data_IF_357282053096
#
_entry.id   IF_357282053096
#
_cell.length_a   1.000
_cell.length_b   1.000
_cell.length_c   1.000
_cell.angle_alpha   90.00
_cell.angle_beta   90.00
_cell.angle_gamma   90.00
#
_symmetry.space_group_name_H-M   'P 1'
#
loop_
_entity.id
_entity.type
_entity.pdbx_description
1 polymer ?
#
# COMPACT_ATOMS: atom_id res chain seq x y z
N UNK A 1 -1.95 -34.77 30.05
CA UNK A 1 -1.35 -35.74 29.96
C UNK A 1 -1.12 -36.55 28.97
N UNK A 2 -0.34 -36.90 27.81
CA UNK A 2 -0.43 -37.74 26.36
C UNK A 2 -0.06 -38.81 26.61
N UNK A 3 -0.92 -40.04 26.16
CA UNK A 3 -0.20 -41.42 26.15
C UNK A 3 0.14 -41.39 25.03
N UNK A 4 1.27 -41.84 24.90
CA UNK A 4 1.64 -42.72 23.69
C UNK A 4 1.73 -43.49 23.32
N UNK A 5 1.60 -43.73 21.72
CA UNK A 5 1.52 -45.61 21.28
C UNK A 5 2.49 -46.69 22.09
N UNK A 6 3.31 -46.01 22.74
CA UNK A 6 4.46 -46.82 23.11
C UNK A 6 3.65 -47.17 24.63
N UNK A 7 3.03 -46.91 25.49
CA UNK A 7 2.79 -47.08 26.32
C UNK A 7 0.99 -47.82 26.23
N UNK A 8 0.32 -47.34 25.40
CA UNK A 8 -0.75 -47.73 25.22
C UNK A 8 -1.15 -48.97 24.67
N UNK A 9 -0.40 -49.53 23.57
CA UNK A 9 -0.72 -51.07 23.16
C UNK A 9 0.56 -51.92 22.63
N UNK A 10 1.82 -51.73 23.18
CA UNK A 10 3.17 -52.20 22.78
C UNK A 10 3.32 -53.41 23.18
N UNK A 11 3.42 -54.61 22.27
CA UNK A 11 3.15 -56.27 22.73
C UNK A 11 4.33 -56.52 22.91
N UNK A 12 5.85 -55.83 22.35
CA UNK A 12 7.01 -56.54 22.33
C UNK A 12 8.10 -56.33 23.73
N UNK A 13 8.89 -57.52 23.80
CA UNK A 13 9.77 -57.54 24.37
C UNK A 13 10.94 -56.30 24.53
N UNK A 14 11.56 -55.49 25.26
CA UNK A 14 11.59 -55.42 26.64
C UNK A 14 9.89 -54.48 27.42
N UNK A 15 9.53 -54.14 26.23
CA UNK A 15 8.64 -53.38 27.06
C UNK A 15 7.16 -53.59 27.33
N UNK A 16 6.94 -54.74 26.80
CA UNK A 16 5.97 -55.58 27.31
C UNK A 16 5.18 -55.16 28.65
N UNK A 17 6.37 -54.99 29.86
CA UNK A 17 5.59 -55.03 31.33
C UNK A 17 5.45 -53.38 31.51
N UNK A 18 5.52 -52.50 30.15
CA UNK A 18 5.00 -51.08 30.21
C UNK A 18 3.59 -51.19 29.21
N UNK A 19 3.24 -51.94 28.72
CA UNK A 19 1.97 -51.94 27.96
C UNK A 19 0.74 -51.87 29.56
N UNK A 20 -0.45 -50.66 28.88
CA UNK A 20 -1.31 -50.64 29.56
C UNK A 20 -2.61 -51.97 28.79
N UNK A 21 -2.00 -52.52 27.96
CA UNK A 21 -2.64 -53.58 27.11
C UNK A 21 -2.11 -54.77 27.43
N UNK A 22 -3.19 -55.59 28.38
CA UNK A 22 -2.68 -56.96 28.70
C UNK A 22 -2.36 -58.17 27.28
N UNK A 23 -1.08 -59.19 27.99
CA UNK A 23 -0.52 -59.73 26.29
C UNK A 23 -1.27 -60.50 25.68
N UNK A 24 -1.58 -60.60 24.42
CA UNK A 24 -2.16 -60.94 23.43
C UNK A 24 -4.07 -61.35 23.94
N UNK A 25 -4.49 -59.71 24.60
CA UNK A 25 -6.34 -59.93 24.90
C UNK A 25 -6.56 -58.64 24.13
N UNK A 26 -7.64 -58.57 24.20
CA UNK A 26 -8.47 -56.82 23.85
C UNK A 26 -8.24 -56.25 25.31
N UNK A 27 -8.05 -56.55 26.43
CA UNK A 27 -8.48 -55.72 27.59
C UNK A 27 -7.20 -55.16 28.43
N UNK A 28 -7.74 -54.59 29.56
CA UNK A 28 -6.39 -53.51 29.19
C UNK A 28 -6.00 -53.61 30.83
N UNK A 29 -4.95 -53.13 31.48
CA UNK A 29 -4.83 -53.34 33.05
C UNK A 29 -5.25 -51.99 34.14
N UNK A 30 -6.07 -52.20 35.02
CA UNK A 30 -6.67 -51.40 35.69
C UNK A 30 -6.25 -49.84 36.01
N UNK A 31 -4.76 -49.89 35.80
CA UNK A 31 -4.12 -48.31 35.78
C UNK A 31 -4.65 -47.50 34.62
N UNK A 32 -5.00 -48.64 33.45
CA UNK A 32 -5.48 -47.49 31.73
C UNK A 32 -7.01 -47.01 32.59
N UNK A 33 -7.77 -47.69 33.12
CA UNK A 33 -8.98 -47.36 33.31
C UNK A 33 -8.72 -45.94 34.52
N UNK A 34 -8.23 -46.14 35.45
CA UNK A 34 -7.91 -44.94 36.36
C UNK A 34 -7.44 -43.58 35.68
N UNK A 35 -6.38 -44.05 34.94
CA UNK A 35 -5.96 -42.90 33.43
C UNK A 35 -7.12 -42.74 33.49
N UNK A 36 -7.54 -42.86 32.58
CA UNK A 36 -8.82 -42.62 31.48
C UNK A 36 -9.67 -41.80 32.38
N UNK A 37 -10.06 -42.26 33.80
CA UNK A 37 -11.25 -41.54 34.17
C UNK A 37 -10.78 -40.20 34.98
N UNK A 38 -9.36 -40.19 35.00
CA UNK A 38 -9.37 -38.75 35.56
C UNK A 38 -9.81 -37.56 34.36
N UNK A 39 -10.26 -36.65 35.39
CA UNK A 39 -10.76 -35.63 34.27
C UNK A 39 -9.66 -34.77 33.56
N UNK A 40 -9.89 -34.54 32.14
CA UNK A 40 -8.69 -33.75 31.66
C UNK A 40 -9.49 -32.58 31.36
N UNK A 41 -8.67 -31.34 31.76
CA UNK A 41 -8.98 -30.17 31.48
C UNK A 41 -8.37 -30.25 29.94
N UNK A 42 -9.09 -29.50 29.39
CA UNK A 42 -8.56 -29.00 28.06
C UNK A 42 -7.43 -28.44 27.83
N UNK A 43 -6.63 -28.40 27.15
CA UNK A 43 -5.51 -28.08 27.15
C UNK A 43 -4.71 -26.85 26.20
N UNK A 44 -5.81 -26.04 26.89
CA UNK A 44 -5.96 -24.56 25.84
C UNK A 44 -5.46 -23.77 26.89
N UNK A 45 -3.89 -23.70 27.16
CA UNK A 45 -3.16 -22.46 27.83
C UNK A 45 -3.63 -21.25 27.55
N UNK A 46 -3.75 -20.01 28.43
CA UNK A 46 -4.09 -18.65 28.56
C UNK A 46 -2.50 -18.05 27.04
N UNK A 47 -3.17 -17.83 25.80
CA UNK A 47 -1.95 -17.07 24.93
C UNK A 47 -1.89 -15.83 25.63
N UNK A 48 -0.48 -15.62 25.25
CA UNK A 48 -0.11 -14.40 25.50
C UNK A 48 -0.29 -13.88 24.44
N UNK A 49 -1.08 -12.43 24.18
CA UNK A 49 -1.10 -11.58 23.11
C UNK A 49 -0.47 -10.35 23.13
N UNK A 50 0.25 -10.18 22.61
CA UNK A 50 1.23 -8.82 22.66
C UNK A 50 1.95 -8.29 21.41
N UNK A 51 2.15 -7.37 20.97
CA UNK A 51 2.56 -6.66 19.72
C UNK A 51 2.01 -4.75 19.89
N UNK A 52 2.41 -4.74 18.47
CA UNK A 52 2.70 -3.24 18.26
C UNK A 52 1.78 -3.03 16.92
N UNK A 53 1.33 -2.44 16.82
CA UNK A 53 0.84 -1.29 15.28
C UNK A 53 1.61 -0.29 15.16
N UNK A 54 2.22 -0.21 14.41
CA UNK A 54 2.54 1.61 13.77
C UNK A 54 2.34 1.66 12.39
N UNK A 55 2.88 3.14 12.25
CA UNK A 55 3.02 3.39 10.50
C UNK A 55 3.28 4.70 10.38
N UNK A 56 3.42 5.36 9.49
CA UNK A 56 4.11 6.47 9.11
C UNK A 56 3.13 7.47 8.17
N UNK A 57 1.93 8.04 8.70
CA UNK A 57 0.94 8.30 7.70
C UNK A 57 1.17 10.10 7.33
N UNK A 58 0.85 10.78 6.84
CA UNK A 58 0.43 11.91 6.28
C UNK A 58 -0.49 12.48 7.26
N UNK A 59 -0.31 13.65 7.72
CA UNK A 59 -1.40 14.60 8.37
C UNK A 59 -1.88 15.03 7.68
N UNK A 60 -1.96 15.52 6.20
CA UNK A 60 -2.79 16.31 5.15
C UNK A 60 -2.76 15.78 4.35
N UNK A 61 -4.46 15.45 3.84
CA UNK A 61 -4.93 14.98 2.76
C UNK A 61 -5.38 15.51 1.98
N UNK A 62 -6.04 15.21 0.85
CA UNK A 62 -6.37 16.26 -0.12
C UNK A 62 -8.08 15.54 -0.08
N UNK A 63 -9.22 16.36 -0.79
CA UNK A 63 -10.60 15.77 -0.69
C UNK A 63 -10.70 14.75 -2.03
N UNK A 64 -11.42 14.61 -2.28
CA UNK A 64 -12.11 13.49 -3.45
C UNK A 64 -11.16 12.49 -3.95
N UNK A 65 -10.01 11.76 -3.03
CA UNK A 65 -8.94 11.02 -3.05
C UNK A 65 -9.09 9.96 -2.95
N UNK A 66 -8.37 9.17 -3.35
CA UNK A 66 -7.92 7.66 -2.80
C UNK A 66 -6.64 7.24 -2.76
N UNK A 67 -6.47 6.68 -1.30
CA UNK A 67 -4.42 6.97 -0.80
C UNK A 67 -4.76 5.15 -0.65
N UNK A 68 -3.71 4.44 -1.00
CA UNK A 68 -3.47 3.23 -0.55
C UNK A 68 -1.67 3.64 0.86
N UNK A 69 -1.84 3.01 1.82
CA UNK A 69 -1.27 3.25 2.98
C UNK A 69 -0.37 1.72 2.96
N UNK A 70 0.51 1.65 4.18
CA UNK A 70 0.91 0.06 4.62
C UNK A 70 1.17 0.36 6.06
N UNK A 71 0.59 -0.17 6.48
CA UNK A 71 0.45 -0.28 8.29
C UNK A 71 1.17 -1.72 9.04
N UNK A 72 2.32 -1.48 9.70
CA UNK A 72 2.99 -2.24 10.35
C UNK A 72 2.27 -3.21 11.16
N UNK A 73 2.71 -4.16 11.57
CA UNK A 73 2.32 -5.28 12.21
C UNK A 73 2.95 -6.26 12.69
N UNK A 74 3.21 -5.91 14.38
CA UNK A 74 4.25 -6.35 14.86
C UNK A 74 4.10 -7.44 15.86
N UNK A 75 4.29 -8.46 15.75
CA UNK A 75 3.71 -9.85 16.85
C UNK A 75 4.50 -10.24 17.92
N UNK A 76 4.10 -9.60 19.02
CA UNK A 76 5.08 -10.33 20.29
C UNK A 76 4.89 -11.10 20.95
N UNK A 77 3.37 -11.88 21.01
CA UNK A 77 3.17 -12.80 21.93
C UNK A 77 3.36 -14.21 21.19
N UNK A 78 2.20 -15.01 21.16
CA UNK A 78 2.81 -16.86 21.37
C UNK A 78 1.85 -16.89 20.21
N UNK A 79 0.76 -16.59 19.59
CA UNK A 79 0.16 -17.03 18.10
C UNK A 79 0.72 -16.64 17.15
N UNK A 80 0.03 -17.09 15.83
CA UNK A 80 0.49 -16.82 15.20
C UNK A 80 -1.13 -16.02 14.51
N UNK A 81 -1.01 -14.71 13.91
CA UNK A 81 -2.13 -13.93 13.79
C UNK A 81 -2.50 -14.58 11.98
N UNK A 82 -3.43 -15.37 11.92
CA UNK A 82 -4.54 -15.38 10.77
C UNK A 82 -5.60 -15.28 10.96
N UNK A 83 -6.15 -14.51 10.04
CA UNK A 83 -8.06 -14.40 9.49
C UNK A 83 -8.40 -15.80 9.38
N UNK A 84 -7.41 -16.97 9.35
CA UNK A 84 -8.69 -18.24 9.57
C UNK A 84 -8.37 -18.53 10.73
N UNK A 85 -7.80 -18.09 11.86
CA UNK A 85 -7.86 -18.19 12.91
C UNK A 85 -8.32 -17.05 13.81
N UNK A 86 -9.13 -16.69 13.00
CA UNK A 86 -10.05 -15.50 13.65
C UNK A 86 -9.26 -13.76 14.07
N UNK A 87 -7.94 -14.06 13.18
CA UNK A 87 -6.98 -12.34 13.68
C UNK A 87 -7.67 -11.16 12.66
N UNK A 88 -8.40 -9.97 13.02
CA UNK A 88 -8.71 -9.29 11.67
C UNK A 88 -8.38 -8.01 12.64
N UNK A 89 -7.26 -7.24 10.95
CA UNK A 89 -7.19 -5.82 11.98
C UNK A 89 -8.53 -4.76 11.45
N UNK A 90 -9.26 -4.48 12.12
CA UNK A 90 -10.05 -3.24 11.89
C UNK A 90 -9.51 -2.02 11.92
N UNK A 91 -10.27 -0.71 11.21
CA UNK A 91 -10.22 0.59 11.93
C UNK A 91 -11.68 1.49 12.27
N UNK A 92 -11.12 2.02 13.22
CA UNK A 92 -12.67 2.69 13.59
C UNK A 92 -11.70 4.53 13.69
N UNK A 93 -13.33 5.39 12.57
CA UNK A 93 -12.79 6.93 12.89
C UNK A 93 -14.28 7.25 13.99
N UNK A 94 -13.41 7.94 14.71
CA UNK A 94 -14.61 8.45 16.00
C UNK A 94 -15.45 10.14 15.54
N UNK A 95 -15.87 10.16 13.91
CA UNK A 95 -16.68 11.39 13.86
C UNK A 95 -17.85 11.22 12.99
N UNK A 96 -18.39 9.62 12.80
CA UNK A 96 -19.55 9.55 12.01
C UNK A 96 -19.35 7.65 11.70
N UNK A 97 -21.09 7.43 12.03
CA UNK A 97 -21.40 6.02 11.76
C UNK A 97 -21.30 5.12 9.96
N UNK A 98 -20.20 6.51 9.34
CA UNK A 98 -19.87 4.97 8.32
C UNK A 98 -18.73 4.55 8.04
N UNK A 99 -18.49 3.39 8.23
CA UNK A 99 -17.51 2.15 8.31
C UNK A 99 -17.09 2.09 6.81
N UNK A 100 -17.15 2.86 5.66
CA UNK A 100 -17.40 2.44 4.26
C UNK A 100 -16.42 3.27 3.17
N UNK A 101 -15.61 3.95 3.69
CA UNK A 101 -14.48 4.51 3.46
C UNK A 101 -13.24 4.35 3.29
N UNK A 102 -12.72 3.07 4.09
CA UNK A 102 -11.73 1.94 4.14
C UNK A 102 -11.61 0.90 3.83
N UNK A 103 -10.33 0.25 3.26
CA UNK A 103 -10.30 -1.26 2.92
C UNK A 103 -9.04 -1.26 3.52
N UNK A 104 -8.92 -2.93 3.92
CA UNK A 104 -7.54 -3.07 5.17
C UNK A 104 -7.37 -4.73 4.48
N UNK A 105 -6.47 -4.97 4.41
CA UNK A 105 -6.23 -6.39 3.74
C UNK A 105 -6.17 -6.96 4.66
N UNK A 106 -6.51 -8.50 4.47
CA UNK A 106 -6.47 -9.64 5.28
C UNK A 106 -5.30 -9.79 6.12
N UNK A 107 -5.23 -10.27 7.52
CA UNK A 107 -3.87 -11.03 8.39
C UNK A 107 -3.71 -12.07 7.95
N UNK A 108 -2.50 -12.65 7.44
CA UNK A 108 -2.11 -13.66 7.64
C UNK A 108 -0.37 -14.21 7.62
N UNK A 109 -0.17 -15.27 8.68
CA UNK A 109 0.26 -15.78 8.94
C UNK A 109 1.73 -14.91 9.34
N UNK A 110 1.26 -14.28 10.15
CA UNK A 110 2.21 -13.41 11.06
C UNK A 110 2.99 -14.07 12.70
N UNK A 111 3.99 -14.67 12.26
CA UNK A 111 4.36 -15.67 13.56
C UNK A 111 4.78 -14.64 14.32
N UNK A 112 4.74 -15.51 15.85
CA UNK A 112 5.83 -14.89 16.88
C UNK A 112 6.96 -14.54 16.49
N UNK A 113 7.44 -12.98 16.44
CA UNK A 113 8.80 -12.41 16.74
C UNK A 113 8.33 -11.44 15.34
N UNK A 114 7.64 -12.01 14.26
CA UNK A 114 7.53 -11.23 13.11
C UNK A 114 6.82 -10.03 12.59
N UNK A 115 7.40 -9.37 11.41
CA UNK A 115 6.79 -8.01 11.72
C UNK A 115 6.13 -8.39 10.13
N UNK A 116 5.16 -7.93 9.86
CA UNK A 116 4.53 -7.62 8.35
C UNK A 116 3.77 -6.54 8.43
N UNK A 117 4.03 -6.02 6.61
CA UNK A 117 3.15 -5.14 6.28
C UNK A 117 1.90 -5.06 5.82
N UNK A 118 0.37 -4.76 6.08
CA UNK A 118 -0.70 -4.55 5.76
C UNK A 118 -0.85 -3.48 5.04
N UNK A 119 -1.79 -3.96 3.87
CA UNK A 119 -2.08 -2.78 3.40
C UNK A 119 -3.57 -1.56 3.10
N UNK A 120 -3.43 -0.41 3.69
CA UNK A 120 -4.53 -0.02 4.09
C UNK A 120 -5.04 0.96 2.83
N UNK A 121 -6.32 0.96 2.67
CA UNK A 121 -7.17 1.90 1.57
C UNK A 121 -7.78 3.36 2.26
N UNK A 122 -7.75 4.51 2.10
CA UNK A 122 -8.61 5.24 2.52
C UNK A 122 -9.33 6.13 0.93
N UNK A 123 -10.49 6.57 1.53
CA UNK A 123 -11.09 7.46 0.11
C UNK A 123 -11.36 8.92 1.49
N UNK A 124 -11.21 9.91 0.95
CA UNK A 124 -11.72 10.49 1.31
C UNK A 124 -12.89 11.84 -0.10
N UNK A 125 -13.59 12.58 0.98
CA UNK A 125 -15.12 12.54 -0.25
C UNK A 125 -14.48 14.01 0.25
N UNK A 126 -15.07 15.09 1.17
CA UNK A 126 -15.02 16.20 1.46
C UNK A 126 -14.05 16.87 2.38
N UNK A 127 -13.72 18.15 2.54
CA UNK A 127 -13.06 18.79 3.55
C UNK A 127 -13.06 18.41 4.66
N UNK A 128 -12.54 18.18 5.42
CA UNK A 128 -12.73 18.04 7.03
C UNK A 128 -11.38 18.60 7.46
N UNK A 129 -11.97 19.67 8.78
CA UNK A 129 -10.72 20.24 9.58
C UNK A 129 -9.62 19.16 10.78
N UNK A 130 -10.46 17.98 10.75
CA UNK A 130 -10.03 17.05 11.85
C UNK A 130 -10.81 15.56 11.54
N UNK A 131 -9.90 14.73 11.30
CA UNK A 131 -10.07 13.50 11.45
C UNK A 131 -9.33 12.63 12.21
N UNK A 132 -9.84 11.57 12.74
CA UNK A 132 -8.92 10.92 13.63
C UNK A 132 -9.86 9.28 13.55
N UNK A 133 -8.64 8.64 13.15
CA UNK A 133 -8.57 6.98 12.85
C UNK A 133 -7.55 6.26 14.05
N UNK A 134 -8.25 5.37 14.44
CA UNK A 134 -7.33 4.30 15.09
C UNK A 134 -7.64 2.61 14.68
N UNK A 135 -5.93 1.96 14.47
CA UNK A 135 -6.36 0.41 14.03
C UNK A 135 -6.55 -0.22 15.17
N UNK A 136 -7.35 -1.51 15.25
CA UNK A 136 -7.50 -2.67 16.17
C UNK A 136 -7.46 -3.78 16.03
N UNK A 137 -6.46 -4.39 16.22
CA UNK A 137 -6.30 -6.45 16.00
C UNK A 137 -7.26 -6.89 17.16
N UNK A 138 -8.18 -7.51 16.62
CA UNK A 138 -9.40 -7.99 16.86
C UNK A 138 -9.07 -9.78 16.81
N UNK A 139 -9.30 -10.77 17.58
CA UNK A 139 -9.33 -12.08 18.08
C UNK A 139 -10.75 -11.95 18.84
N UNK A 140 -11.26 -12.97 17.87
CA UNK A 140 -12.78 -13.79 18.10
C UNK A 140 -13.37 -12.43 18.91
N UNK A 141 -13.79 -11.08 18.18
CA UNK A 141 -14.70 -9.95 18.51
C UNK A 141 -13.79 -9.00 19.30
N UNK A 142 -13.52 -9.96 20.02
CA UNK A 142 -12.07 -8.81 21.32
C UNK A 142 -10.90 -8.11 20.74
N UNK A 143 -10.86 -7.10 20.96
CA UNK A 143 -9.87 -5.69 20.98
C UNK A 143 -8.31 -6.97 21.83
N UNK A 144 -7.60 -7.30 20.97
CA UNK A 144 -6.15 -7.41 21.88
C UNK A 144 -5.18 -6.32 21.28
N UNK A 145 -5.05 -5.50 20.86
CA UNK A 145 -4.40 -4.06 20.19
C UNK A 145 -4.61 -3.30 19.95
N UNK A 146 -4.13 -2.32 20.16
CA UNK A 146 -4.64 -0.81 19.90
C UNK A 146 -3.65 -0.53 19.32
N UNK A 147 -3.72 0.40 17.88
CA UNK A 147 -2.81 1.72 17.93
C UNK A 147 -2.74 3.07 18.31
N UNK A 148 -1.52 4.22 18.49
CA UNK A 148 -1.74 5.55 18.53
C UNK A 148 -2.66 6.05 17.42
N UNK A 149 -3.39 7.02 17.90
CA UNK A 149 -4.55 7.69 17.27
C UNK A 149 -3.96 8.52 15.85
N UNK A 150 -4.19 7.50 14.44
CA UNK A 150 -3.78 9.20 13.31
C UNK A 150 -4.75 10.32 13.52
N UNK A 151 -4.32 11.51 13.56
CA UNK A 151 -5.22 12.81 13.10
C UNK A 151 -4.79 13.28 12.29
N UNK A 152 -5.40 13.53 11.09
CA UNK A 152 -5.30 14.41 9.93
C UNK A 152 -6.66 15.43 9.63
N UNK A 153 -6.20 15.86 8.43
CA UNK A 153 -7.03 17.04 7.79
C UNK A 153 -7.40 16.60 6.59
N UNK A 154 -8.36 16.83 5.79
CA UNK A 154 -8.93 16.63 4.42
C UNK A 154 -8.79 18.19 3.88
N UNK A 155 -7.98 19.00 2.97
CA UNK A 155 -7.88 20.20 2.17
C UNK A 155 -8.70 19.26 1.21
N UNK A 156 -9.08 21.03 0.36
CA UNK A 156 -9.47 21.20 -0.78
C UNK A 156 -8.31 21.24 -2.12
N UNK A 157 -8.46 20.51 -3.26
CA UNK A 157 -7.86 20.02 -4.17
C UNK A 157 -7.03 21.23 -4.35
N UNK A 158 -5.40 20.94 -4.41
CA UNK A 158 -4.60 21.97 -4.99
C UNK A 158 -4.24 22.00 -6.30
N UNK A 159 -3.74 23.14 -6.93
CA UNK A 159 -4.02 23.42 -8.35
C UNK A 159 -2.37 23.22 -8.76
N UNK A 160 -1.65 22.77 -9.79
CA UNK A 160 -0.80 22.70 -9.68
C UNK A 160 -0.06 23.58 -11.21
N UNK A 161 0.85 25.02 -11.24
CA UNK A 161 1.43 25.12 -12.06
C UNK A 161 2.85 24.83 -12.86
N UNK A 162 2.34 24.92 -14.32
CA UNK A 162 3.52 24.20 -15.03
C UNK A 162 4.17 25.31 -15.92
N UNK A 163 5.48 25.72 -16.03
CA UNK A 163 6.72 25.90 -16.42
C UNK A 163 7.46 25.33 -17.42
N UNK A 164 6.90 25.49 -18.94
CA UNK A 164 7.56 24.89 -20.09
C UNK A 164 8.04 25.63 -20.94
N UNK A 165 9.31 25.40 -21.37
CA UNK A 165 9.70 26.09 -22.98
C UNK A 165 10.27 25.05 -23.68
N UNK A 166 9.91 25.69 -25.16
CA UNK A 166 10.63 25.54 -26.05
C UNK A 166 12.20 25.37 -26.47
N UNK A 167 12.97 24.33 -26.84
CA UNK A 167 14.08 24.45 -27.75
C UNK A 167 13.72 24.81 -29.27
N UNK A 168 14.00 25.28 -29.81
CA UNK A 168 15.27 27.02 -29.78
C UNK A 168 14.05 28.13 -29.44
N UNK A 169 12.66 28.10 -29.60
CA UNK A 169 11.86 29.00 -29.46
C UNK A 169 11.09 29.22 -28.00
N UNK A 170 11.68 30.37 -27.58
CA UNK A 170 11.75 30.12 -25.73
C UNK A 170 10.50 30.60 -25.08
N UNK A 171 9.47 30.10 -25.34
CA UNK A 171 8.22 29.91 -24.90
C UNK A 171 7.16 29.00 -25.26
N UNK A 172 6.51 27.71 -24.51
CA UNK A 172 6.00 26.96 -25.23
C UNK A 172 4.55 27.35 -25.58
N UNK A 173 4.09 27.12 -26.10
CA UNK A 173 2.29 27.04 -26.62
C UNK A 173 1.80 26.12 -26.93
N UNK A 174 0.83 25.25 -26.91
CA UNK A 174 0.06 24.24 -27.54
C UNK A 174 -1.19 23.90 -25.88
N UNK A 175 -2.05 23.08 -26.76
CA UNK A 175 -3.73 22.15 -25.79
C UNK A 175 -2.90 20.59 -25.83
N UNK A 176 -2.02 20.40 -26.26
CA UNK A 176 -2.20 18.82 -26.29
C UNK A 176 -0.58 17.86 -25.54
N UNK A 177 -0.76 18.88 -23.76
CA UNK A 177 0.58 18.47 -23.12
C UNK A 177 -0.30 17.68 -22.51
N UNK A 178 0.60 16.50 -21.82
CA UNK A 178 -0.22 15.39 -21.14
C UNK A 178 0.85 15.67 -19.78
N UNK A 179 0.37 15.78 -18.30
CA UNK A 179 1.34 15.63 -16.96
C UNK A 179 0.94 14.93 -16.29
N UNK A 180 1.68 14.30 -15.66
CA UNK A 180 1.62 12.85 -14.61
C UNK A 180 2.41 13.13 -13.46
N UNK A 181 1.96 12.86 -12.35
CA UNK A 181 2.35 12.88 -10.81
C UNK A 181 2.78 10.98 -10.58
N UNK A 182 3.64 11.20 -10.32
CA UNK A 182 4.28 9.35 -9.48
C UNK A 182 4.76 9.85 -7.84
N UNK A 183 4.48 9.42 -6.98
CA UNK A 183 4.80 9.43 -6.14
C UNK A 183 6.51 8.74 -5.50
N UNK A 184 6.33 8.79 -4.09
CA UNK A 184 8.22 8.08 -4.05
C UNK A 184 8.04 6.56 -3.99
N UNK A 185 6.87 5.98 -4.26
CA UNK A 185 7.31 4.30 -5.10
C UNK A 185 7.52 4.38 -6.41
N UNK A 186 6.92 5.53 -7.05
CA UNK A 186 7.21 5.49 -8.39
C UNK A 186 5.65 4.71 -9.10
N UNK A 187 4.52 5.32 -8.59
CA UNK A 187 3.69 4.75 -8.81
C UNK A 187 2.50 5.71 -9.04
N UNK A 188 1.95 6.21 -10.44
CA UNK A 188 1.18 6.56 -10.99
C UNK A 188 -0.29 7.12 -10.35
N UNK A 189 0.58 8.81 -9.92
CA UNK A 189 -1.01 8.89 -8.66
C UNK A 189 -2.63 10.28 -9.67
N UNK A 190 -1.71 10.63 -10.44
CA UNK A 190 -2.56 11.92 -11.91
C UNK A 190 -2.03 11.63 -13.05
N UNK A 191 -3.27 11.78 -13.57
CA UNK A 191 -2.53 12.06 -14.94
C UNK A 191 -3.76 12.92 -15.63
N UNK A 192 -4.02 13.91 -16.33
CA UNK A 192 -4.25 14.85 -17.24
C UNK A 192 -3.78 15.10 -18.45
N UNK A 193 -4.86 14.83 -19.53
CA UNK A 193 -3.89 15.08 -20.73
C UNK A 193 -4.77 16.46 -21.20
N UNK A 194 -4.61 16.85 -22.70
CA UNK A 194 -4.79 18.14 -22.96
C UNK A 194 -4.60 19.45 -22.23
N UNK A 195 -3.62 19.72 -21.41
CA UNK A 195 -3.08 20.42 -20.28
C UNK A 195 -2.36 21.61 -21.49
N UNK A 196 -3.56 23.14 -21.40
CA UNK A 196 -3.37 23.98 -22.17
C UNK A 196 -2.11 25.23 -21.41
N UNK A 197 -0.78 24.93 -22.45
CA UNK A 197 0.48 25.99 -21.82
C UNK A 197 0.04 27.23 -23.22
N UNK A 198 -0.32 28.22 -22.64
CA UNK A 198 0.06 29.68 -23.01
C UNK A 198 1.45 30.52 -22.73
N UNK A 199 2.43 31.07 -23.83
CA UNK A 199 3.32 31.68 -22.98
C UNK A 199 4.36 30.77 -22.10
N UNK A 200 4.38 29.77 -22.24
CA UNK A 200 5.27 28.65 -21.36
C UNK A 200 4.83 28.53 -20.16
N UNK A 201 3.37 28.82 -19.98
CA UNK A 201 2.61 28.70 -18.36
C UNK A 201 1.17 27.59 -19.07
N UNK A 202 1.28 26.85 -17.89
CA UNK A 202 0.03 26.15 -18.08
C UNK A 202 -0.73 26.00 -16.85
N UNK A 203 -1.85 25.55 -16.32
CA UNK A 203 -2.27 25.38 -15.13
C UNK A 203 -3.09 23.95 -14.96
N UNK A 204 -3.38 23.55 -14.24
CA UNK A 204 -3.60 22.12 -13.64
C UNK A 204 -4.46 22.44 -12.11
N UNK A 205 -5.96 22.33 -12.75
CA UNK A 205 -6.72 22.32 -11.69
C UNK A 205 -6.97 21.14 -10.93
N UNK A 206 -7.44 20.91 -9.46
CA UNK A 206 -8.16 20.04 -9.21
C UNK A 206 -7.30 18.85 -8.74
N UNK A 207 -5.97 19.19 -7.96
CA UNK A 207 -5.74 17.74 -8.18
C UNK A 207 -5.63 16.41 -7.28
N UNK A 208 -5.36 15.33 -7.47
CA UNK A 208 -6.30 14.52 -6.53
C UNK A 208 -5.45 13.43 -6.09
N UNK A 209 -5.46 12.48 -5.26
CA UNK A 209 -4.47 11.42 -4.87
C UNK A 209 -3.04 11.44 -4.45
N UNK A 210 -3.02 13.25 -4.33
CA UNK A 210 -1.54 13.28 -3.19
C UNK A 210 -1.52 13.74 -1.88
N UNK A 211 -0.39 13.49 -1.08
CA UNK A 211 -0.37 14.14 -0.15
C UNK A 211 0.06 15.30 0.30
N UNK A 212 -0.03 16.56 0.96
CA UNK A 212 0.54 17.43 1.14
C UNK A 212 1.73 17.41 2.20
N UNK A 213 2.95 18.16 1.77
CA UNK A 213 4.28 17.92 2.16
C UNK A 213 5.03 16.84 2.02
N UNK A 214 4.31 16.45 1.00
CA UNK A 214 5.12 14.97 -0.12
C UNK A 214 5.73 15.32 -1.04
N UNK A 215 7.06 14.46 -1.60
CA UNK A 215 7.56 14.64 -3.04
C UNK A 215 7.01 13.84 -3.84
N UNK A 216 6.46 14.73 -5.32
CA UNK A 216 6.34 13.92 -6.03
C UNK A 216 7.11 14.03 -7.10
N UNK A 217 7.04 13.10 -8.62
CA UNK A 217 8.12 13.18 -9.84
C UNK A 217 7.12 13.73 -10.55
N UNK A 218 6.94 14.76 -11.20
CA UNK A 218 6.37 15.33 -12.24
C UNK A 218 7.02 15.05 -13.37
N UNK A 219 5.83 14.87 -14.30
CA UNK A 219 6.33 14.42 -16.19
C UNK A 219 5.46 14.91 -17.16
N UNK A 220 6.09 15.56 -17.63
CA UNK A 220 4.81 16.73 -19.04
C UNK A 220 5.83 15.62 -20.33
N UNK A 221 4.43 15.45 -20.89
CA UNK A 221 4.92 14.93 -22.20
C UNK A 221 3.98 15.62 -23.54
N UNK A 222 4.68 15.74 -24.18
CA UNK A 222 3.86 16.75 -25.92
C UNK A 222 4.58 15.58 -27.05
N UNK A 223 3.73 15.51 -28.05
CA UNK A 223 4.25 14.27 -28.87
C UNK A 223 5.06 15.26 -29.78
N UNK A 224 6.12 14.31 -30.22
CA UNK A 224 7.11 15.37 -30.77
C UNK A 224 8.33 15.70 -30.33
N UNK A 225 7.78 15.72 -29.41
CA UNK A 225 9.01 16.16 -28.28
C UNK A 225 9.51 15.04 -26.96
N UNK A 226 10.83 15.47 -26.78
CA UNK A 226 11.65 14.51 -25.64
C UNK A 226 10.72 14.86 -24.16
N UNK A 227 10.15 13.70 -23.51
CA UNK A 227 9.64 13.71 -22.25
C UNK A 227 10.53 14.36 -20.96
N UNK A 228 9.79 15.40 -20.37
CA UNK A 228 10.94 16.23 -19.25
C UNK A 228 10.09 15.55 -17.85
N UNK A 229 10.90 15.88 -16.69
CA UNK A 229 10.44 15.18 -15.96
C UNK A 229 11.17 16.50 -14.79
N UNK A 230 10.68 16.54 -13.73
CA UNK A 230 10.99 17.55 -12.32
C UNK A 230 10.43 17.19 -10.80
N UNK A 231 10.79 17.88 -9.87
CA UNK A 231 9.94 17.36 -8.57
C UNK A 231 10.12 18.15 -7.77
N UNK A 232 8.79 18.20 -7.38
CA UNK A 232 8.29 19.20 -6.64
C UNK A 232 7.74 18.55 -4.89
N UNK A 233 7.61 19.46 -3.71
CA UNK A 233 6.53 18.89 -2.76
C UNK A 233 5.12 19.71 -2.90
N UNK A 234 4.31 18.80 -2.65
CA UNK A 234 3.35 19.74 -3.00
C UNK A 234 2.79 19.97 -1.89
N UNK A 235 2.44 21.31 -1.65
CA UNK A 235 2.01 22.75 -0.58
C UNK A 235 0.04 22.78 -0.89
N UNK A 236 -0.45 23.33 0.19
CA UNK A 236 -1.98 23.72 -0.20
C UNK A 236 -2.29 24.47 -1.48
N UNK A 237 -0.97 26.07 -1.75
CA UNK A 237 -1.08 27.47 -2.53
C UNK A 237 -0.01 27.13 -3.04
N UNK A 238 0.56 27.52 -3.86
CA UNK A 238 1.58 28.32 -5.27
C UNK A 238 2.59 26.81 -5.59
N UNK A 239 2.16 25.46 -5.77
CA UNK A 239 2.77 24.88 -6.64
C UNK A 239 3.06 25.20 -7.82
N UNK A 240 4.41 24.91 -7.86
CA UNK A 240 5.03 25.19 -9.49
C UNK A 240 5.92 24.02 -10.10
N UNK A 241 5.91 23.58 -11.11
CA UNK A 241 6.74 22.24 -11.47
C UNK A 241 7.51 23.55 -12.88
N UNK A 242 8.69 23.58 -12.40
CA UNK A 242 9.72 23.91 -13.58
C UNK A 242 10.41 22.92 -14.44
N UNK A 243 9.77 22.93 -15.72
CA UNK A 243 10.72 22.01 -16.62
C UNK A 243 11.69 22.86 -17.55
N UNK A 244 13.15 21.98 -17.46
CA UNK A 244 13.93 22.35 -18.69
C UNK A 244 13.23 21.99 -20.17
N UNK A 245 13.74 23.11 -20.64
CA UNK A 245 13.19 23.21 -21.77
C UNK A 245 12.74 22.10 -23.42
N UNK A 246 11.84 21.42 -23.22
CA UNK A 246 11.61 20.32 -24.52
C UNK A 246 12.20 20.44 -25.45
N UNK A 247 12.76 19.18 -25.79
CA UNK A 247 13.41 19.07 -27.42
C UNK A 247 12.60 18.33 -28.52
N UNK A 248 12.54 19.18 -29.63
CA UNK A 248 11.81 18.42 -30.80
C UNK A 248 12.24 17.00 -31.11
N UNK A 249 13.18 16.09 -30.88
CA UNK A 249 14.03 14.60 -31.14
C UNK A 249 13.15 13.82 -31.05
N UNK A 250 11.36 13.65 -30.88
CA UNK A 250 11.07 12.13 -30.48
C UNK A 250 10.08 12.05 -31.64
N UNK A 251 9.85 12.29 -33.49
CA UNK A 251 9.16 12.49 -33.81
C UNK A 251 8.43 10.80 -34.09
N UNK A 252 8.74 10.15 -33.66
CA UNK A 252 7.84 9.00 -33.98
C UNK A 252 7.43 8.92 -32.46
N UNK A 253 7.42 9.31 -31.40
CA UNK A 253 6.78 9.39 -30.06
C UNK A 253 6.59 8.33 -29.19
N UNK A 254 8.15 7.70 -29.32
CA UNK A 254 8.57 6.91 -28.98
C UNK A 254 9.79 7.29 -26.90
N UNK A 255 9.48 8.01 -26.90
CA UNK A 255 10.19 8.48 -25.87
C UNK A 255 11.46 8.55 -25.52
N UNK A 256 12.17 7.99 -26.78
CA UNK A 256 13.71 8.70 -26.34
C UNK A 256 14.20 9.21 -27.74
N UNK A 257 15.17 9.81 -28.10
CA UNK A 257 16.19 9.86 -29.21
C UNK A 257 17.05 8.71 -29.84
N UNK A 258 16.12 8.17 -31.05
CA UNK A 258 17.56 6.93 -31.36
C UNK A 258 17.39 7.72 -33.09
N UNK A 259 18.12 6.66 -33.80
CA UNK A 259 18.81 6.92 -35.19
C UNK A 259 17.33 6.75 -36.17
N UNK A 260 16.39 6.18 -35.48
CA UNK A 260 15.14 6.56 -36.87
C UNK A 260 14.86 7.61 -36.41
N UNK A 261 14.96 8.62 -35.53
CA UNK A 261 14.67 9.81 -35.11
C UNK A 261 15.23 10.77 -36.05
N UNK A 262 16.42 10.63 -36.53
CA UNK A 262 17.71 11.45 -37.02
C UNK A 262 17.25 11.18 -38.26
N UNK A 263 17.08 9.89 -38.80
CA UNK A 263 16.59 9.13 -40.38
C UNK A 263 15.49 10.11 -40.84
N UNK A 264 14.42 10.15 -39.67
CA UNK A 264 12.54 10.77 -39.98
C UNK A 264 13.19 12.34 -40.60
N UNK A 265 14.09 12.71 -39.73
CA UNK A 265 14.22 14.77 -39.60
C UNK A 265 15.03 14.68 -41.07
N UNK A 266 15.84 14.25 -41.44
CA UNK A 266 16.62 14.00 -42.52
C UNK A 266 15.35 14.08 -44.13
N UNK A 267 14.80 12.78 -43.56
CA UNK A 267 13.61 12.48 -44.86
C UNK A 267 12.62 13.93 -44.37
N UNK A 268 12.10 14.44 -43.77
CA UNK A 268 11.29 15.91 -43.86
C UNK A 268 11.93 16.92 -44.26
N UNK A 269 13.33 17.19 -44.17
CA UNK A 269 14.01 17.87 -44.84
C UNK A 269 14.46 18.23 -45.79
N UNK A 270 14.51 17.05 -46.41
CA UNK A 270 14.59 16.73 -47.98
C UNK A 270 13.75 16.98 -48.73
N UNK A 271 12.79 16.33 -48.00
CA UNK A 271 11.20 16.95 -48.87
C UNK A 271 10.62 18.34 -48.90
N UNK A 272 11.13 19.31 -47.83
CA UNK A 272 10.90 20.48 -48.09
C UNK A 272 11.72 21.19 -49.39
N UNK A 273 12.76 20.71 -48.90
CA UNK A 273 13.79 21.50 -50.42
C UNK A 273 13.81 21.01 -51.44
N UNK A 274 12.25 19.94 -52.01
CA UNK A 274 12.02 19.72 -53.03
C UNK A 274 10.74 20.54 -53.38
N UNK A 275 10.64 21.29 -52.99
CA UNK A 275 8.91 22.07 -52.92
C UNK A 275 9.46 23.85 -52.91
N UNK A 276 10.31 23.80 -53.36
CA UNK A 276 11.08 24.92 -53.42
C UNK A 276 11.77 25.32 -55.01
#
# INVERSE_FOLDING_TARGET
>A
MVVTPFVFDYQSDPFLEFSWKKYQSSDFYQQYYTVQSLLKTKGEPEQIEKGSISFDLPKELVAQSKYNFRVSLKNQGQAVWDKNESYELGVMSYEGNKLTNFLISDIKDIKPFEEKTIDFSLKTNEEKEKEEIKFFLVKDNKTILESKPWQFKILPLPDLNVEVNFWPIRRAKGDNFEVQLFDVDERLVFKKTGVKVDKGLGMIKNIQNIAIDELYRVVILKPGYLPRQTYIVFKTKGNLAKFKSMLPFDLNSDGKFDFRDVKFLFYHLTKLLKTV
#
